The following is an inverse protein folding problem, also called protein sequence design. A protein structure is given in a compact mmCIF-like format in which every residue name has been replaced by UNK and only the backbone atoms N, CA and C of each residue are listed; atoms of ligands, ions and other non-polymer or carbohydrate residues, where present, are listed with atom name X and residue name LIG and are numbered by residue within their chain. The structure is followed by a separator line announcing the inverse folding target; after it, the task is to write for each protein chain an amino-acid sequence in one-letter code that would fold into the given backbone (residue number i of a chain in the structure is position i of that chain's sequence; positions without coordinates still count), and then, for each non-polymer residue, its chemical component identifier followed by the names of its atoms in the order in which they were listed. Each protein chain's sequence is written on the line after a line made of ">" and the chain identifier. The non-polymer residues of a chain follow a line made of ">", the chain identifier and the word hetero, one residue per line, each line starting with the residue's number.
data_IF_168176323960
#
_entry.id   IF_168176323960
#
_cell.length_a   1.000
_cell.length_b   1.000
_cell.length_c   1.000
_cell.angle_alpha   90.00
_cell.angle_beta   90.00
_cell.angle_gamma   90.00
#
_symmetry.space_group_name_H-M   'P 1'
#
loop_
_entity.id
_entity.type
_entity.pdbx_description
1 polymer ?
#
# COMPACT_ATOMS: atom_id res chain seq x y z
N UNK A 1 11.33 -29.29 -14.81
CA UNK A 1 11.36 -29.50 -13.99
C UNK A 1 12.52 -29.20 -13.14
N UNK A 2 12.99 -29.28 -11.61
CA UNK A 2 14.20 -28.71 -11.00
C UNK A 2 14.36 -26.90 -11.21
N UNK A 3 13.23 -25.78 -11.05
CA UNK A 3 13.67 -24.75 -10.36
C UNK A 3 13.16 -24.65 -8.63
N UNK A 4 14.21 -24.61 -7.88
CA UNK A 4 13.76 -25.28 -6.26
C UNK A 4 13.05 -23.93 -5.53
N UNK A 5 12.45 -24.26 -4.71
CA UNK A 5 11.90 -23.50 -3.55
C UNK A 5 12.71 -21.61 -3.47
N UNK A 6 14.37 -21.99 -3.77
CA UNK A 6 14.88 -20.94 -3.34
C UNK A 6 14.90 -19.84 -5.06
N UNK A 7 14.71 -20.40 -6.06
CA UNK A 7 14.38 -19.61 -7.20
C UNK A 7 13.39 -18.88 -7.19
N UNK A 8 12.00 -19.29 -6.80
CA UNK A 8 10.63 -18.58 -6.59
C UNK A 8 10.91 -17.54 -5.44
N UNK A 9 11.72 -18.19 -4.30
CA UNK A 9 12.01 -16.33 -3.03
C UNK A 9 12.67 -15.84 -3.79
N UNK A 10 13.98 -16.12 -4.74
CA UNK A 10 14.44 -15.43 -5.43
C UNK A 10 13.80 -14.18 -5.94
N UNK A 11 12.90 -14.62 -6.48
CA UNK A 11 12.16 -13.96 -7.73
C UNK A 11 11.36 -12.94 -7.35
N UNK A 12 10.36 -12.92 -6.24
CA UNK A 12 9.46 -12.24 -5.29
C UNK A 12 10.63 -11.33 -4.38
N UNK A 13 11.89 -12.04 -4.14
CA UNK A 13 12.51 -11.13 -3.11
C UNK A 13 13.03 -10.67 -3.12
N UNK A 14 14.01 -9.91 -4.45
CA UNK A 14 14.50 -8.66 -5.62
C UNK A 14 13.21 -7.80 -5.58
N UNK A 15 11.82 -8.36 -5.48
CA UNK A 15 10.93 -7.50 -6.02
C UNK A 15 10.37 -6.99 -4.72
N UNK A 16 10.73 -7.59 -3.30
CA UNK A 16 10.22 -6.86 -2.04
C UNK A 16 11.16 -5.58 -1.61
N UNK A 17 12.59 -5.59 -2.55
CA UNK A 17 13.23 -4.44 -2.06
C UNK A 17 12.56 -3.35 -2.52
N UNK A 18 11.22 -3.10 -3.64
CA UNK A 18 10.43 -2.25 -3.92
C UNK A 18 9.32 -2.51 -3.23
N UNK A 19 8.96 -3.16 -2.16
CA UNK A 19 8.09 -3.29 -1.18
C UNK A 19 8.19 -2.20 -0.25
N UNK A 20 10.13 -1.90 -0.14
CA UNK A 20 11.00 -0.66 0.66
C UNK A 20 10.04 0.92 0.65
N UNK A 21 9.80 0.74 -1.39
CA UNK A 21 9.27 1.85 -1.67
C UNK A 21 7.74 1.89 -1.73
N UNK A 22 6.89 1.20 -1.66
CA UNK A 22 5.83 0.64 -1.06
C UNK A 22 5.37 1.19 0.30
N UNK A 23 6.02 0.74 1.54
CA UNK A 23 5.73 1.18 2.83
C UNK A 23 6.00 2.30 2.82
N UNK A 24 6.06 3.22 2.23
CA UNK A 24 6.46 5.00 1.87
C UNK A 24 6.72 5.54 3.20
N UNK A 25 5.67 5.02 4.32
CA UNK A 25 5.62 5.60 5.30
C UNK A 25 6.88 4.88 6.64
N UNK A 26 7.96 3.96 6.75
CA UNK A 26 8.75 3.45 6.99
C UNK A 26 10.04 4.41 7.15
N UNK A 27 10.44 4.88 8.37
CA UNK A 27 12.16 5.41 8.48
C UNK A 27 12.93 4.07 8.33
N UNK A 28 14.32 4.74 8.74
CA UNK A 28 15.26 4.15 8.11
C UNK A 28 15.36 3.13 9.05
N UNK A 29 14.96 3.00 10.44
CA UNK A 29 15.12 1.69 11.49
C UNK A 29 13.99 0.80 11.22
N UNK A 30 13.00 1.54 10.57
CA UNK A 30 11.84 0.47 10.06
C UNK A 30 12.25 -0.68 8.88
N UNK A 31 12.57 0.30 8.27
CA UNK A 31 13.22 -0.33 7.15
C UNK A 31 14.36 -1.42 7.40
N UNK A 32 15.34 -1.10 8.27
CA UNK A 32 16.31 -1.55 8.39
C UNK A 32 15.54 -3.61 9.07
N UNK A 33 14.68 -3.03 10.10
CA UNK A 33 13.81 -4.31 10.59
C UNK A 33 13.03 -4.74 9.72
N UNK A 34 12.97 -4.07 9.12
CA UNK A 34 12.05 -5.31 7.36
C UNK A 34 12.60 -5.30 7.06
N UNK A 35 13.81 -5.08 6.37
CA UNK A 35 14.94 -6.03 6.10
C UNK A 35 15.30 -7.84 6.77
N UNK A 36 15.57 -7.14 8.17
CA UNK A 36 15.78 -8.54 8.73
C UNK A 36 14.75 -9.80 8.68
N UNK A 37 13.24 -8.93 8.92
CA UNK A 37 12.79 -10.05 8.46
C UNK A 37 12.54 -10.95 7.37
N UNK A 38 13.03 -10.17 6.50
CA UNK A 38 12.95 -11.25 4.88
C UNK A 38 14.41 -11.93 4.90
N UNK A 39 15.43 -10.93 5.89
CA UNK A 39 16.50 -12.21 5.86
C UNK A 39 16.47 -12.96 6.49
N UNK A 40 15.46 -13.02 7.38
CA UNK A 40 15.31 -13.93 8.52
C UNK A 40 14.23 -15.57 7.34
N UNK A 41 13.57 -14.73 6.70
CA UNK A 41 12.56 -16.26 6.00
C UNK A 41 13.58 -16.82 4.87
N UNK A 42 14.31 -16.02 4.48
CA UNK A 42 15.53 -16.59 3.59
C UNK A 42 16.32 -17.63 4.33
N UNK A 43 16.26 -17.41 5.45
CA UNK A 43 17.88 -18.56 5.92
C UNK A 43 16.70 -19.55 6.99
N UNK A 44 15.84 -19.41 6.82
CA UNK A 44 14.28 -20.35 7.39
C UNK A 44 13.38 -20.77 6.38
N UNK A 45 14.46 -20.64 4.79
CA UNK A 45 13.76 -21.15 3.78
C UNK A 45 12.01 -21.30 4.18
N UNK A 46 11.42 -20.31 4.41
CA UNK A 46 10.10 -19.96 4.37
C UNK A 46 9.83 -19.10 3.58
N UNK A 47 8.85 -19.49 2.48
CA UNK A 47 8.72 -18.54 1.62
C UNK A 47 7.28 -17.44 1.95
N UNK A 48 7.57 -16.16 1.30
CA UNK A 48 6.91 -15.32 1.32
C UNK A 48 6.00 -14.86 -0.06
N UNK A 49 4.98 -15.12 0.02
CA UNK A 49 3.86 -15.10 -1.35
C UNK A 49 3.30 -13.59 -1.05
N UNK A 50 2.82 -13.66 -0.21
CA UNK A 50 2.01 -12.31 -0.50
C UNK A 50 2.14 -11.87 1.13
N UNK A 51 0.62 -10.71 1.34
CA UNK A 51 1.01 -10.03 2.39
C UNK A 51 0.27 -10.93 3.56
N UNK A 52 -0.45 -12.00 3.90
CA UNK A 52 -0.63 -12.76 4.70
C UNK A 52 0.96 -13.22 5.16
N UNK A 53 1.56 -13.68 4.85
CA UNK A 53 2.74 -14.00 4.59
C UNK A 53 3.90 -13.29 5.30
N UNK A 54 3.88 -11.96 5.08
CA UNK A 54 5.01 -11.04 5.28
C UNK A 54 4.38 -10.53 6.68
N UNK A 55 2.82 -10.25 6.93
CA UNK A 55 2.26 -10.02 8.40
C UNK A 55 2.61 -11.63 8.94
N UNK A 56 2.20 -12.53 9.29
CA UNK A 56 3.07 -13.62 9.72
C UNK A 56 4.32 -13.69 10.24
N UNK A 57 5.19 -13.47 8.91
CA UNK A 57 6.68 -13.20 9.42
C UNK A 57 7.18 -12.00 10.15
N UNK A 58 6.95 -10.81 10.39
CA UNK A 58 7.36 -9.99 10.77
C UNK A 58 5.96 -10.12 11.96
N UNK A 59 5.30 -10.83 12.69
CA UNK A 59 4.91 -11.14 13.63
C UNK A 59 5.80 -11.78 14.41
N UNK A 60 6.32 -13.50 13.80
CA UNK A 60 7.25 -14.17 14.17
C UNK A 60 8.29 -13.69 14.90
N UNK A 61 9.10 -12.99 13.52
CA UNK A 61 10.12 -11.82 14.39
C UNK A 61 10.06 -10.65 15.10
N UNK A 62 9.20 -10.45 15.54
CA UNK A 62 8.78 -9.51 16.93
C UNK A 62 8.49 -10.78 17.91
N UNK A 63 7.63 -11.57 18.40
CA UNK A 63 7.38 -12.68 19.01
C UNK A 63 8.83 -13.20 19.66
N UNK A 64 10.22 -13.43 18.39
CA UNK A 64 11.19 -14.52 18.93
C UNK A 64 12.27 -13.05 18.42
N UNK A 65 11.78 -11.99 18.66
CA UNK A 65 13.27 -10.83 18.87
C UNK A 65 14.50 -11.18 19.42
N UNK A 66 14.33 -11.57 20.82
CA UNK A 66 15.35 -11.94 21.62
C UNK A 66 16.59 -13.01 20.69
N UNK A 67 15.96 -14.16 20.22
CA UNK A 67 16.49 -14.68 19.38
C UNK A 67 17.41 -15.14 18.19
N UNK A 68 16.97 -13.86 17.50
CA UNK A 68 17.39 -12.93 16.36
C UNK A 68 18.48 -12.01 16.12
N UNK A 69 17.87 -11.17 17.49
CA UNK A 69 18.98 -10.15 17.97
C UNK A 69 20.62 -10.17 17.98
N UNK A 70 21.16 -11.15 18.56
CA UNK A 70 22.23 -11.70 18.10
C UNK A 70 22.84 -11.69 17.47
N UNK A 71 22.33 -12.68 16.10
CA UNK A 71 22.80 -12.70 15.13
C UNK A 71 22.40 -11.70 13.64
N UNK A 72 21.16 -10.78 13.94
CA UNK A 72 20.66 -9.93 13.25
C UNK A 72 20.76 -8.53 13.25
N UNK A 73 20.79 -8.66 14.49
CA UNK A 73 21.02 -7.10 15.16
C UNK A 73 19.87 -6.75 16.06
N UNK A 74 19.71 -5.79 16.52
CA UNK A 74 18.25 -5.43 17.70
C UNK A 74 16.85 -4.96 16.48
N UNK A 75 16.09 -5.89 17.35
CA UNK A 75 15.03 -5.88 16.96
C UNK A 75 13.90 -4.96 17.67
N UNK A 76 13.61 -3.58 17.46
CA UNK A 76 12.51 -2.75 18.38
C UNK A 76 11.51 -2.95 17.99
N UNK A 77 10.60 -3.36 18.98
CA UNK A 77 9.14 -4.38 19.30
C UNK A 77 8.25 -2.28 18.20
N UNK A 78 8.39 -1.70 19.09
CA UNK A 78 7.92 -0.17 18.19
C UNK A 78 8.25 -0.25 16.33
N UNK A 79 8.99 -0.89 15.87
CA UNK A 79 9.51 -0.29 14.37
C UNK A 79 8.62 -2.06 13.82
N UNK A 80 8.37 -3.38 14.87
CA UNK A 80 7.66 -4.15 14.48
C UNK A 80 5.84 -3.85 14.11
N UNK A 81 5.76 -3.28 15.41
CA UNK A 81 4.10 -2.42 15.28
C UNK A 81 3.72 -1.41 14.13
N UNK A 82 4.78 -0.92 13.86
CA UNK A 82 4.63 0.09 12.69
C UNK A 82 4.69 -0.47 11.44
N UNK A 83 5.59 -1.48 11.25
CA UNK A 83 5.31 -1.94 10.01
C UNK A 83 3.82 -3.05 9.55
N UNK A 84 3.71 -3.30 10.98
CA UNK A 84 2.09 -4.10 10.85
C UNK A 84 0.93 -4.13 10.76
N UNK A 85 1.18 -2.20 11.44
CA UNK A 85 -0.15 -1.09 10.25
C UNK A 85 0.54 -0.72 9.26
N UNK A 86 1.55 -0.64 8.74
CA UNK A 86 1.30 -0.20 7.43
C UNK A 86 1.08 -1.45 6.28
N UNK A 87 1.23 -2.70 6.55
CA UNK A 87 0.53 -4.06 5.72
C UNK A 87 -0.92 -4.14 6.12
N UNK A 88 -1.29 -3.96 7.31
CA UNK A 88 -2.92 -3.48 7.10
C UNK A 88 -3.45 -2.83 6.37
N UNK A 89 -2.78 -1.62 6.35
CA UNK A 89 -3.45 -0.67 5.55
C UNK A 89 -3.70 -1.15 4.03
N UNK A 90 -2.44 -1.41 3.56
CA UNK A 90 -2.07 -1.93 2.51
C UNK A 90 -3.33 -2.87 2.09
N UNK A 91 -3.59 -4.33 2.90
CA UNK A 91 -4.19 -5.06 3.06
C UNK A 91 -6.01 -4.49 3.00
N UNK A 92 -6.49 -3.38 3.70
CA UNK A 92 -7.71 -2.76 3.59
C UNK A 92 -7.65 -2.57 2.39
N UNK A 93 -6.81 -1.97 1.65
CA UNK A 93 -6.73 -1.39 0.24
C UNK A 93 -6.77 -2.06 -0.98
N UNK A 94 -6.90 -3.84 -0.81
CA UNK A 94 -7.02 -4.99 -1.22
C UNK A 94 -5.54 -4.80 -2.06
N UNK A 95 -4.46 -4.53 -1.15
CA UNK A 95 -3.35 -5.42 -1.67
C UNK A 95 -3.04 -6.56 -1.48
N UNK A 96 -4.03 -7.51 -0.51
CA UNK A 96 -3.84 -8.98 -0.65
C UNK A 96 -4.40 -9.78 -1.92
N UNK A 97 -4.91 -8.86 -2.69
CA UNK A 97 -5.66 -9.31 -4.60
C UNK A 97 -3.93 -9.11 -5.36
N UNK A 98 -3.77 -7.81 -5.15
CA UNK A 98 -2.61 -6.81 -6.06
C UNK A 98 -1.34 -7.84 -5.64
N UNK A 99 -0.80 -8.39 -4.74
CA UNK A 99 0.30 -8.83 -4.89
C UNK A 99 0.02 -10.69 -4.25
N UNK A 100 -0.52 -11.53 -5.60
CA UNK A 100 -0.58 -12.65 -5.48
C UNK A 100 -0.03 -13.00 -6.30
N UNK A 101 -0.43 -14.47 -6.58
CA UNK A 101 0.15 -15.63 -7.87
C UNK A 101 -0.89 -15.56 -8.55
N UNK A 102 -0.36 -15.78 -10.01
CA UNK A 102 0.74 -15.35 -10.55
C UNK A 102 1.33 -13.69 -10.68
N UNK A 103 2.25 -13.76 -10.42
CA UNK A 103 2.87 -12.20 -10.47
C UNK A 103 3.12 -11.84 -12.11
N UNK A 104 2.93 -10.73 -11.77
CA UNK A 104 2.77 -9.97 -13.75
C UNK A 104 4.12 -10.20 -14.03
N UNK A 105 4.22 -10.82 -15.02
CA UNK A 105 5.21 -10.38 -15.68
C UNK A 105 5.65 -9.62 -16.20
N UNK A 106 6.65 -8.74 -16.44
CA UNK A 106 7.09 -7.51 -17.45
C UNK A 106 6.93 -8.12 -18.91
N UNK A 107 7.54 -9.02 -19.32
CA UNK A 107 7.60 -9.69 -20.61
C UNK A 107 6.48 -9.86 -21.64
N UNK A 108 5.64 -9.75 -20.49
CA UNK A 108 3.53 -10.46 -21.03
C UNK A 108 3.64 -8.47 -21.66
N UNK A 109 4.02 -7.12 -21.38
CA UNK A 109 3.98 -5.43 -21.40
C UNK A 109 4.54 -5.66 -22.55
N UNK A 110 5.75 -6.34 -23.35
CA UNK A 110 6.31 -6.46 -24.49
C UNK A 110 6.12 -7.01 -25.57
N UNK A 111 4.71 -7.65 -25.41
CA UNK A 111 4.03 -8.51 -26.53
C UNK A 111 4.17 -7.91 -27.82
N UNK A 112 4.12 -8.54 -28.82
CA UNK A 112 4.00 -7.53 -30.46
C UNK A 112 2.53 -8.86 -31.09
N UNK A 113 2.25 -8.43 -31.53
CA UNK A 113 0.66 -8.76 -32.57
C UNK A 113 1.07 -9.82 -33.59
N UNK A 114 0.26 -10.47 -34.05
CA UNK A 114 0.81 -11.88 -35.48
C UNK A 114 1.13 -10.39 -36.17
N UNK A 115 0.80 -8.98 -36.39
CA UNK A 115 1.24 -8.90 -37.75
C UNK A 115 2.66 -7.69 -37.57
N UNK A 116 3.29 -8.02 -36.42
CA UNK A 116 4.05 -7.38 -35.42
C UNK A 116 4.51 -6.35 -34.99
N UNK A 117 3.10 -5.66 -34.92
CA UNK A 117 2.72 -4.60 -33.78
C UNK A 117 2.83 -4.63 -32.52
N UNK A 118 3.34 -3.92 -31.89
CA UNK A 118 3.16 -3.64 -30.10
C UNK A 118 2.05 -3.70 -29.82
N UNK A 119 1.39 -4.27 -28.36
CA UNK A 119 0.10 -3.90 -28.37
C UNK A 119 0.00 -3.54 -27.09
N UNK A 120 -1.04 -2.56 -26.87
CA UNK A 120 -0.98 -1.59 -26.15
C UNK A 120 -2.01 -2.41 -24.65
N UNK A 121 -1.17 -2.23 -23.49
CA UNK A 121 -1.55 -2.51 -22.13
C UNK A 121 -2.30 -1.25 -21.59
N UNK A 122 -3.47 -1.65 -21.08
CA UNK A 122 -4.30 -0.87 -20.32
C UNK A 122 -4.51 -1.25 -18.91
N UNK A 123 -3.92 -0.80 -18.02
CA UNK A 123 -4.08 -1.12 -16.40
C UNK A 123 -5.48 -0.30 -16.27
N UNK A 124 -6.96 -1.05 -16.56
CA UNK A 124 -7.51 -0.38 -15.64
C UNK A 124 -7.92 -0.06 -13.95
N UNK A 125 -7.35 1.12 -13.64
CA UNK A 125 -7.42 1.41 -12.13
C UNK A 125 -8.59 2.47 -11.72
N UNK A 126 -9.94 1.58 -12.14
CA UNK A 126 -11.26 2.37 -12.22
C UNK A 126 -11.54 2.10 -10.98
N UNK A 127 -11.02 1.39 -10.22
CA UNK A 127 -11.09 1.34 -8.46
C UNK A 127 -9.85 1.72 -7.56
N UNK A 128 -8.92 1.61 -8.34
CA UNK A 128 -7.45 1.73 -8.04
C UNK A 128 -6.59 3.15 -7.64
N UNK A 129 -7.63 3.88 -8.43
CA UNK A 129 -7.46 5.84 -7.74
C UNK A 129 -8.00 6.25 -6.68
N UNK A 130 -9.04 5.01 -5.91
CA UNK A 130 -9.34 5.36 -4.51
C UNK A 130 -8.63 4.74 -3.25
N UNK A 131 -7.05 3.95 -3.94
CA UNK A 131 -6.39 3.75 -2.96
C UNK A 131 -4.81 3.77 -3.48
N UNK A 132 -4.54 4.97 -3.50
CA UNK A 132 -3.53 5.87 -3.81
C UNK A 132 -2.11 5.22 -3.26
N UNK A 133 -1.81 4.83 -2.36
CA UNK A 133 -0.59 4.32 -1.92
C UNK A 133 -0.59 2.79 -2.24
N UNK A 134 -1.57 2.20 -2.60
CA UNK A 134 -1.40 0.69 -3.10
C UNK A 134 -1.08 0.85 -4.91
N UNK A 135 -1.59 1.76 -5.24
CA UNK A 135 -1.24 2.78 -7.05
C UNK A 135 0.30 2.32 -7.11
N UNK A 136 0.60 4.13 -6.19
CA UNK A 136 1.96 4.46 -6.23
C UNK A 136 2.72 3.25 -6.17
N UNK A 137 2.74 2.41 -5.05
CA UNK A 137 3.46 1.18 -4.77
C UNK A 137 3.73 0.53 -5.76
N UNK A 138 2.34 -0.10 -6.72
CA UNK A 138 2.78 -1.00 -7.89
C UNK A 138 3.30 -0.37 -8.91
N UNK A 139 3.26 0.94 -8.78
CA UNK A 139 4.05 1.62 -10.28
C UNK A 139 5.43 1.85 -9.62
N UNK A 140 5.71 1.70 -9.01
CA UNK A 140 7.51 2.34 -8.53
C UNK A 140 7.65 0.90 -8.41
N UNK A 141 7.20 -0.72 -7.82
CA UNK A 141 7.53 -1.73 -8.24
C UNK A 141 7.28 -2.12 -9.87
N UNK A 142 6.80 -1.60 -10.34
CA UNK A 142 6.87 -1.91 -11.79
C UNK A 142 8.21 -1.25 -12.35
N UNK A 143 8.27 -0.28 -12.11
CA UNK A 143 9.54 0.91 -12.73
C UNK A 143 10.62 0.06 -12.07
N UNK A 144 11.04 -0.16 -11.00
CA UNK A 144 11.88 -0.98 -10.49
C UNK A 144 12.47 -2.05 -11.04
N UNK A 145 11.13 -3.00 -11.66
CA UNK A 145 10.96 -4.44 -11.89
C UNK A 145 11.70 -4.13 -13.46
N UNK A 146 11.14 -3.46 -14.07
CA UNK A 146 11.47 -3.11 -15.75
C UNK A 146 13.11 -3.01 -15.57
N UNK A 147 13.69 -1.92 -14.22
CA UNK A 147 15.28 -1.32 -14.04
C UNK A 147 15.71 -1.99 -14.10
N UNK A 148 15.55 -3.25 -13.51
CA UNK A 148 16.53 -5.03 -12.69
C UNK A 148 16.11 -5.50 -14.08
N UNK A 149 15.04 -6.10 -14.16
CA UNK A 149 14.96 -6.77 -15.50
C UNK A 149 15.82 -6.75 -16.91
N UNK A 150 15.23 -5.62 -17.63
CA UNK A 150 15.89 -5.70 -19.05
C UNK A 150 17.29 -5.31 -18.88
N UNK A 151 17.67 -5.71 -20.05
CA UNK A 151 19.15 -5.71 -20.02
C UNK A 151 19.57 -3.97 -20.96
N UNK A 152 20.30 -3.65 -20.92
CA UNK A 152 20.96 -2.92 -21.55
C UNK A 152 20.51 -2.77 -23.06
N UNK A 153 20.32 -1.63 -23.55
CA UNK A 153 19.66 -2.06 -25.29
C UNK A 153 20.09 -0.73 -25.82
N UNK A 154 21.08 0.43 -25.31
CA UNK A 154 21.97 0.96 -26.38
C UNK A 154 20.59 2.34 -26.85
N UNK A 155 21.01 2.55 -28.31
CA UNK A 155 20.58 3.31 -28.88
C UNK A 155 19.16 2.92 -30.15
N UNK A 156 18.58 2.53 -29.67
CA UNK A 156 17.24 1.60 -30.55
C UNK A 156 16.67 2.50 -30.91
N UNK A 157 16.44 2.37 -32.87
CA UNK A 157 15.36 3.16 -33.22
C UNK A 157 13.63 3.30 -33.00
N UNK A 158 13.72 2.07 -32.19
CA UNK A 158 12.10 1.78 -31.33
C UNK A 158 12.61 1.28 -30.09
N UNK A 159 11.58 2.04 -29.19
CA UNK A 159 11.46 1.90 -27.62
C UNK A 159 11.20 0.42 -27.63
N UNK A 160 11.61 -0.33 -26.86
CA UNK A 160 10.94 -1.84 -26.50
C UNK A 160 9.65 -1.62 -25.50
N UNK A 161 9.88 -0.77 -24.47
CA UNK A 161 7.96 -0.08 -23.92
C UNK A 161 8.10 1.34 -24.11
N UNK A 162 7.03 2.07 -24.40
CA UNK A 162 6.34 2.92 -23.85
C UNK A 162 5.45 3.08 -22.54
N UNK A 163 5.88 3.94 -21.15
CA UNK A 163 4.95 3.27 -20.63
C UNK A 163 4.37 5.20 -20.25
N UNK A 164 3.00 5.17 -20.16
CA UNK A 164 2.64 6.29 -19.69
C UNK A 164 1.91 6.40 -18.57
N UNK A 165 2.00 7.30 -17.55
CA UNK A 165 1.36 7.42 -16.32
C UNK A 165 0.31 8.71 -16.38
N UNK A 166 -0.45 7.84 -16.33
CA UNK A 166 -2.45 9.10 -16.35
C UNK A 166 -1.74 9.55 -15.09
N UNK A 167 -2.57 10.39 -14.59
CA UNK A 167 -2.85 11.61 -13.44
C UNK A 167 -1.49 11.03 -12.40
N UNK A 168 -0.26 11.34 -13.06
CA UNK A 168 1.20 11.73 -12.75
C UNK A 168 1.31 11.82 -10.72
N UNK A 169 0.22 13.01 -10.89
CA UNK A 169 0.27 13.75 -9.36
C UNK A 169 -0.06 12.50 -8.56
N UNK A 170 -0.58 11.41 -8.76
CA UNK A 170 -1.00 10.16 -7.32
C UNK A 170 0.67 9.74 -7.17
N UNK A 171 1.83 9.90 -7.65
CA UNK A 171 3.06 9.41 -7.60
C UNK A 171 4.06 10.47 -6.92
N UNK A 172 3.29 11.30 -6.66
CA UNK A 172 4.39 12.24 -5.84
C UNK A 172 3.90 12.98 -5.04
N UNK A 173 2.08 12.75 -5.02
CA UNK A 173 1.71 13.76 -3.64
C UNK A 173 2.14 12.25 -2.36
N UNK A 174 2.05 13.78 -1.02
CA UNK A 174 2.75 13.15 0.00
C UNK A 174 3.91 11.63 -0.30
N UNK A 175 4.70 11.93 -1.09
CA UNK A 175 5.55 11.14 -1.24
C UNK A 175 7.16 11.49 -0.42
N UNK A 176 7.62 10.91 0.07
CA UNK A 176 9.23 10.96 0.29
C UNK A 176 10.24 11.40 -0.15
N UNK A 177 11.21 12.05 0.51
CA UNK A 177 11.63 12.38 -0.74
C UNK A 177 13.18 11.64 -1.12
N UNK A 178 13.05 10.20 -0.23
CA UNK A 178 14.05 9.22 -0.75
C UNK A 178 13.13 8.35 -1.48
N UNK A 179 11.74 8.70 -1.90
CA UNK A 179 11.11 8.29 -2.75
C UNK A 179 11.11 8.51 -3.98
N UNK A 180 10.82 9.94 -4.04
CA UNK A 180 11.33 10.78 -5.31
C UNK A 180 12.79 10.61 -5.99
N UNK A 181 13.47 10.31 -5.17
CA UNK A 181 15.13 9.87 -5.34
C UNK A 181 15.02 8.84 -6.44
N UNK A 182 14.41 7.95 -6.16
CA UNK A 182 13.99 6.74 -6.54
C UNK A 182 13.50 6.95 -7.55
N UNK A 183 12.86 7.84 -8.00
CA UNK A 183 11.59 7.78 -8.99
C UNK A 183 12.99 8.71 -10.10
N UNK A 184 13.85 9.61 -9.43
CA UNK A 184 14.44 10.13 -10.30
C UNK A 184 15.53 9.35 -10.99
N UNK A 185 16.08 8.55 -10.06
CA UNK A 185 16.96 7.54 -10.21
C UNK A 185 16.49 6.71 -11.73
N UNK A 186 15.37 6.20 -11.45
CA UNK A 186 15.04 5.11 -12.42
C UNK A 186 14.36 5.65 -13.89
N UNK A 187 13.73 6.61 -13.45
CA UNK A 187 13.67 8.02 -15.15
C UNK A 187 14.84 7.90 -15.56
N UNK A 188 15.68 8.49 -14.92
CA UNK A 188 16.88 8.79 -15.98
C UNK A 188 18.27 7.62 -16.21
N UNK A 189 17.70 6.33 -15.40
CA UNK A 189 18.58 5.48 -15.66
C UNK A 189 17.46 4.12 -17.19
N UNK A 190 16.55 4.38 -17.00
CA UNK A 190 15.41 3.54 -17.73
C UNK A 190 15.89 4.00 -19.12
N UNK A 191 16.11 4.93 -19.76
CA UNK A 191 16.37 5.27 -21.38
C UNK A 191 17.53 4.56 -21.63
N UNK A 192 17.96 3.97 -21.47
CA UNK A 192 19.39 3.16 -21.80
C UNK A 192 18.85 1.31 -22.40
N UNK A 193 17.97 1.33 -20.96
CA UNK A 193 16.95 -0.12 -21.21
C UNK A 193 16.15 -0.04 -22.92
N UNK A 194 16.04 0.85 -23.05
CA UNK A 194 15.03 1.19 -24.29
C UNK A 194 13.57 1.51 -23.88
N UNK A 195 13.17 1.74 -22.63
CA UNK A 195 11.99 2.27 -22.20
C UNK A 195 11.87 3.76 -21.78
N UNK A 196 10.39 4.46 -22.85
CA UNK A 196 9.84 6.08 -22.65
C UNK A 196 9.18 5.88 -21.59
N UNK A 197 9.29 6.62 -20.68
CA UNK A 197 8.08 7.21 -19.95
C UNK A 197 7.74 8.93 -20.22
N UNK A 198 6.03 8.66 -19.97
CA UNK A 198 5.64 9.67 -20.02
C UNK A 198 5.17 9.93 -19.09
N UNK A 199 4.63 11.37 -18.39
CA UNK A 199 4.08 11.51 -16.88
C UNK A 199 2.90 12.42 -17.64
N UNK A 200 1.83 12.08 -17.72
CA UNK A 200 0.49 12.95 -18.05
C UNK A 200 -0.06 13.38 -16.56
N UNK A 201 -0.36 14.87 -16.19
CA UNK A 201 -0.98 15.40 -15.25
C UNK A 201 -1.92 16.43 -16.13
N UNK A 202 -2.82 17.74 -15.41
CA UNK A 202 -3.36 18.40 -15.58
C UNK A 202 -2.66 19.45 -15.31
N UNK A 203 -2.22 19.43 -14.06
CA UNK A 203 -1.02 20.44 -13.69
C UNK A 203 0.12 20.48 -13.80
N UNK A 204 1.75 21.01 -14.12
CA UNK A 204 3.07 20.65 -14.22
C UNK A 204 3.30 20.71 -12.32
N UNK A 205 3.05 21.91 -12.03
CA UNK A 205 2.86 21.52 -10.66
C UNK A 205 3.30 20.21 -9.22
N UNK A 206 2.05 19.39 -10.20
CA UNK A 206 2.18 18.14 -9.13
C UNK A 206 2.85 17.21 -9.60
N UNK A 207 3.94 17.63 -10.54
CA UNK A 207 5.41 16.65 -10.69
C UNK A 207 6.56 17.10 -10.40
N UNK A 208 7.65 16.45 -9.23
CA UNK A 208 8.76 17.34 -8.51
C UNK A 208 9.80 18.24 -9.97
N UNK A 209 10.20 19.04 -9.69
CA UNK A 209 11.30 20.22 -11.09
C UNK A 209 12.54 18.71 -11.32
N UNK A 210 12.57 17.94 -9.63
CA UNK A 210 13.51 17.29 -10.46
C UNK A 210 13.75 16.33 -11.27
N UNK A 211 12.52 15.63 -11.25
CA UNK A 211 11.52 14.71 -12.12
C UNK A 211 11.12 15.61 -13.94
N UNK A 212 11.06 16.66 -12.96
CA UNK A 212 10.44 17.64 -14.94
C UNK A 212 11.95 17.67 -15.61
N UNK A 213 12.94 17.69 -15.01
CA UNK A 213 14.29 17.84 -15.56
C UNK A 213 15.15 17.02 -16.16
N UNK A 214 14.61 15.67 -15.81
CA UNK A 214 14.77 14.43 -17.05
C UNK A 214 13.89 14.12 -18.15
N UNK A 215 12.77 15.32 -17.96
CA UNK A 215 11.85 14.60 -19.27
C UNK A 215 12.34 15.33 -20.41
N UNK A 216 12.59 14.92 -21.72
CA UNK A 216 13.20 15.97 -22.99
C UNK A 216 12.17 16.17 -23.39
N UNK A 217 10.93 14.99 -23.36
CA UNK A 217 9.66 15.60 -24.70
C UNK A 217 8.59 16.31 -23.66
N UNK A 218 7.75 17.31 -24.40
CA UNK A 218 7.01 18.16 -23.59
C UNK A 218 5.69 18.34 -24.90
N UNK A 219 4.87 17.72 -24.18
CA UNK A 219 2.92 18.58 -25.13
C UNK A 219 3.08 19.18 -23.95
N UNK A 220 2.12 20.15 -24.43
CA UNK A 220 1.73 21.23 -23.35
C UNK A 220 0.58 21.67 -23.90
N UNK A 221 -1.17 21.30 -23.42
CA UNK A 221 -1.98 21.74 -23.72
C UNK A 221 -2.69 23.19 -23.18
N UNK A 222 -3.65 23.77 -23.87
CA UNK A 222 -3.96 25.09 -22.79
C UNK A 222 -4.19 24.79 -21.46
N UNK A 223 -3.75 25.71 -20.08
CA UNK A 223 -3.90 25.82 -18.76
C UNK A 223 -4.32 27.00 -18.67
N UNK A 224 -5.83 27.09 -17.76
CA UNK A 224 -6.10 28.30 -17.80
C UNK A 224 -6.04 28.77 -16.50
N UNK A 225 -5.16 30.20 -16.54
CA UNK A 225 -4.78 30.44 -15.13
C UNK A 225 -5.73 31.81 -15.06
N UNK A 226 -6.46 31.66 -13.75
CA UNK A 226 -7.06 32.07 -13.16
C UNK A 226 -6.71 32.26 -11.34
N UNK A 227 -5.70 31.64 -11.14
CA UNK A 227 -5.18 31.54 -9.39
C UNK A 227 -3.77 32.36 -9.50
N UNK A 228 -3.11 32.79 -8.65
CA UNK A 228 -1.26 33.26 -8.62
C UNK A 228 -0.67 31.58 -8.85
N UNK A 229 -1.67 30.43 -7.95
CA UNK A 229 -0.84 29.06 -8.38
C UNK A 229 -1.22 28.80 -9.98
N UNK A 230 -2.13 28.81 -10.81
CA UNK A 230 -2.07 28.22 -11.73
C UNK A 230 -1.37 29.10 -13.03
N UNK A 231 -1.68 30.65 -12.72
CA UNK A 231 -0.58 31.76 -13.23
C UNK A 231 1.50 31.18 -12.98
N UNK A 232 1.55 30.57 -12.03
CA UNK A 232 2.81 30.00 -11.81
C UNK A 232 3.03 28.30 -12.42
N UNK A 233 2.01 28.08 -12.40
CA UNK A 233 2.01 26.25 -13.26
C UNK A 233 1.65 27.00 -14.86
N UNK A 234 1.94 28.13 -15.27
CA UNK A 234 1.91 28.54 -16.69
C UNK A 234 3.21 28.80 -17.40
N UNK A 235 3.89 29.48 -16.02
CA UNK A 235 5.33 29.66 -16.22
C UNK A 235 6.19 28.89 -15.93
N UNK A 236 6.10 27.71 -15.25
CA UNK A 236 6.37 26.72 -14.91
C UNK A 236 6.29 25.82 -16.03
N UNK A 237 5.43 25.39 -17.13
CA UNK A 237 5.78 24.64 -18.17
C UNK A 237 6.20 25.69 -19.12
N UNK A 238 6.09 26.79 -19.39
CA UNK A 238 6.81 27.71 -20.49
C UNK A 238 8.42 27.41 -20.35
N UNK A 239 8.43 27.18 -19.30
CA UNK A 239 10.20 28.03 -18.52
C UNK A 239 11.13 26.32 -19.26
N UNK A 240 10.34 24.91 -18.91
CA UNK A 240 10.22 24.17 -19.11
C UNK A 240 10.90 23.64 -20.43
N UNK A 241 10.41 24.54 -21.64
CA UNK A 241 10.36 24.28 -23.09
C UNK A 241 11.54 25.29 -23.30
N UNK A 242 12.13 24.92 -24.70
CA UNK A 242 13.07 25.73 -25.61
C UNK A 242 12.47 26.63 -26.18
N UNK A 243 12.75 28.21 -25.89
CA UNK A 243 12.47 29.39 -25.93
C UNK A 243 12.07 29.42 -27.95
N UNK A 244 10.71 29.82 -28.33
CA UNK A 244 10.58 30.50 -29.84
C UNK A 244 10.54 31.50 -29.85
N UNK A 245 11.97 32.30 -30.51
CA UNK A 245 11.98 33.74 -31.09
C UNK A 245 10.88 34.07 -31.09
N UNK A 246 9.43 33.42 -32.19
CA UNK A 246 8.27 33.70 -32.65
C UNK A 246 7.26 34.63 -31.96
N UNK A 247 7.29 34.03 -30.54
CA UNK A 247 6.75 33.72 -29.50
C UNK A 247 6.81 33.42 -28.11
N UNK A 248 6.13 34.62 -27.53
CA UNK A 248 5.89 33.92 -25.70
C UNK A 248 5.35 32.45 -25.19
N UNK A 249 6.11 31.73 -25.02
CA UNK A 249 5.66 30.11 -24.59
C UNK A 249 4.31 30.41 -23.69
N UNK A 250 4.95 31.44 -22.79
CA UNK A 250 3.67 31.67 -21.08
C UNK A 250 2.32 32.52 -22.18
N UNK A 251 2.49 33.26 -22.62
CA UNK A 251 1.43 33.93 -23.42
C UNK A 251 0.58 33.04 -24.39
N UNK A 252 1.39 31.73 -25.24
CA UNK A 252 0.66 31.37 -26.03
C UNK A 252 -0.26 30.28 -25.16
N UNK A 253 0.39 29.33 -23.98
CA UNK A 253 -0.32 28.56 -22.91
C UNK A 253 -1.50 28.96 -23.11
N UNK A 254 -2.16 30.16 -22.34
CA UNK A 254 -3.71 30.71 -22.18
C UNK A 254 -4.27 30.71 -23.40
N UNK A 255 -3.47 31.03 -24.30
CA UNK A 255 -4.78 31.49 -25.65
C UNK A 255 -5.14 30.15 -26.10
N UNK A 256 -4.01 28.78 -25.90
CA UNK A 256 -4.82 27.24 -26.63
C UNK A 256 -5.75 27.15 -26.62
N UNK A 257 -6.44 27.08 -28.11
CA UNK A 257 -7.83 26.08 -28.08
C UNK A 257 -7.94 24.39 -27.75
N UNK A 258 -9.10 24.03 -27.38
CA UNK A 258 -9.39 22.34 -27.52
C UNK A 258 -8.75 21.93 -28.39
N UNK A 259 -7.62 21.05 -28.74
CA UNK A 259 -7.35 20.66 -29.79
C UNK A 259 -5.86 21.03 -29.98
N UNK A 260 -5.52 22.02 -29.96
CA UNK A 260 -4.08 22.73 -29.69
C UNK A 260 -3.12 22.46 -28.35
N UNK A 261 -1.80 22.28 -28.52
CA UNK A 261 -0.82 22.16 -28.22
C UNK A 261 0.34 23.05 -28.67
N UNK A 262 1.48 22.85 -26.96
CA UNK A 262 2.43 23.84 -27.74
C UNK A 262 3.75 22.52 -27.01
N UNK A 263 4.46 22.12 -28.42
CA UNK A 263 5.35 20.88 -28.65
C UNK A 263 6.78 21.40 -28.71
N UNK A 264 7.71 20.24 -27.60
CA UNK A 264 8.91 20.57 -28.11
C UNK A 264 9.86 18.57 -27.84
N UNK A 265 10.30 18.81 -28.63
CA UNK A 265 10.79 17.19 -28.90
C UNK A 265 12.07 17.39 -28.70
N UNK A 266 12.38 15.95 -28.69
CA UNK A 266 14.11 15.86 -28.42
C UNK A 266 14.54 15.92 -29.95
N UNK A 267 15.67 16.52 -30.43
CA UNK A 267 16.38 16.15 -31.60
C UNK A 267 17.17 14.63 -31.66
N UNK A 268 17.41 14.44 -32.74
CA UNK A 268 18.45 13.08 -32.68
C UNK A 268 19.68 13.17 -31.68
N UNK A 269 20.13 14.28 -31.33
CA UNK A 269 21.20 14.95 -30.37
C UNK A 269 20.69 15.08 -29.23
N UNK A 270 19.80 14.07 -28.81
CA UNK A 270 18.74 14.33 -27.80
C UNK A 270 18.70 15.85 -27.20
N UNK A 271 18.52 16.76 -27.74
CA UNK A 271 18.57 18.36 -27.57
C UNK A 271 16.64 18.71 -27.97
N UNK A 272 16.56 19.19 -26.77
CA UNK A 272 15.23 20.24 -26.81
C UNK A 272 15.33 20.45 -28.21
N UNK A 273 14.05 20.15 -29.12
CA UNK A 273 13.43 21.34 -30.46
C UNK A 273 13.27 22.36 -29.74
N UNK A 274 12.86 23.67 -30.72
CA UNK A 274 12.72 24.79 -30.12
C UNK A 274 10.83 24.38 -30.24
N UNK A 275 9.75 25.16 -29.44
CA UNK A 275 8.72 25.01 -28.97
C UNK A 275 7.86 25.33 -30.16
N UNK A 276 7.25 24.86 -30.40
CA UNK A 276 6.27 25.05 -31.66
C UNK A 276 5.18 24.91 -31.03
N UNK A 277 3.67 25.92 -31.97
CA UNK A 277 1.97 25.57 -31.70
C UNK A 277 1.66 24.52 -32.87
N UNK A 278 0.97 23.28 -32.13
CA UNK A 278 0.75 22.33 -33.33
C UNK A 278 -0.99 22.24 -32.68
N UNK A 279 -1.44 21.64 -34.17
CA UNK A 279 -2.59 21.13 -33.65
C UNK A 279 -2.58 19.97 -33.94
N UNK A 280 -3.09 18.97 -32.78
CA UNK A 280 -3.61 17.43 -32.20
C UNK A 280 -4.42 16.71 -33.23
N UNK A 281 -4.02 16.19 -34.29
CA UNK A 281 -4.83 15.22 -34.97
C UNK A 281 -5.33 14.50 -33.93
N UNK A 282 -7.11 14.15 -34.34
CA UNK A 282 -7.77 13.51 -33.28
C UNK A 282 -7.62 12.34 -33.74
N UNK A 283 -7.79 11.54 -32.47
CA UNK A 283 -7.74 9.82 -32.08
C UNK A 283 -8.62 9.61 -33.08
N UNK A 284 -8.08 8.23 -34.18
CA UNK A 284 -8.45 7.31 -34.36
C UNK A 284 -9.33 6.02 -33.54
N UNK A 285 -10.30 6.82 -32.87
CA UNK A 285 -10.67 5.52 -31.34
C UNK A 285 -12.07 5.90 -31.66
N UNK A 286 -13.07 5.00 -31.02
CA UNK A 286 -14.15 5.52 -30.11
C UNK A 286 -13.90 6.06 -28.84
N UNK A 287 -14.65 7.66 -29.30
CA UNK A 287 -15.04 8.48 -27.22
C UNK A 287 -15.95 7.51 -26.66
N UNK A 288 -14.97 7.70 -25.07
CA UNK A 288 -16.13 6.54 -24.08
C UNK A 288 -15.68 5.07 -23.84
N UNK A 289 -15.89 4.80 -23.09
CA UNK A 289 -15.35 3.75 -22.32
C UNK A 289 -15.82 2.45 -23.40
N UNK A 290 -15.31 1.44 -22.70
CA UNK A 290 -15.71 0.24 -23.42
C UNK A 290 -17.02 -0.44 -22.84
N UNK A 291 -18.06 -0.96 -23.53
CA UNK A 291 -19.13 -1.39 -23.22
C UNK A 291 -18.52 -2.66 -22.34
N UNK A 292 -18.84 -3.15 -21.20
CA UNK A 292 -18.85 -4.00 -20.41
C UNK A 292 -18.39 -5.58 -21.27
N UNK A 293 -19.40 -5.97 -22.12
CA UNK A 293 -19.59 -6.95 -22.88
C UNK A 293 -17.48 -7.14 -24.00
N UNK A 294 -18.13 -6.26 -24.01
CA UNK A 294 -16.89 -5.74 -25.37
C UNK A 294 -15.70 -5.73 -24.93
N UNK A 295 -14.87 -5.91 -23.28
CA UNK A 295 -14.17 -5.71 -22.36
C UNK A 295 -13.98 -7.46 -22.08
N UNK A 296 -15.17 -7.58 -21.75
CA UNK A 296 -14.90 -9.36 -21.45
C UNK A 296 -14.84 -9.96 -22.11
N UNK A 297 -15.15 -9.97 -23.79
CA UNK A 297 -14.41 -10.66 -24.62
C UNK A 297 -13.33 -10.52 -25.11
N UNK A 298 -12.75 -9.13 -24.44
CA UNK A 298 -11.25 -9.10 -25.23
C UNK A 298 -10.87 -9.80 -23.87
N UNK A 299 -11.06 -9.90 -22.59
CA UNK A 299 -10.31 -10.46 -21.67
C UNK A 299 -10.62 -12.13 -22.03
N UNK A 300 -11.55 -12.59 -22.81
CA UNK A 300 -11.68 -13.84 -22.92
C UNK A 300 -10.89 -14.53 -23.54
N UNK A 301 -10.73 -13.44 -24.61
CA UNK A 301 -10.14 -14.07 -25.69
C UNK A 301 -8.59 -14.17 -25.90
N UNK A 302 -8.26 -13.15 -24.59
CA UNK A 302 -6.47 -12.81 -24.34
C UNK A 302 -5.64 -14.17 -23.93
N UNK A 303 -4.45 -14.75 -24.51
CA UNK A 303 -3.81 -15.79 -24.22
C UNK A 303 -3.31 -15.34 -22.74
N UNK A 304 -3.24 -14.69 -22.24
CA UNK A 304 -2.55 -14.09 -20.62
C UNK A 304 -4.19 -14.50 -19.91
N UNK A 305 -5.05 -14.65 -20.18
CA UNK A 305 -6.35 -15.17 -19.74
C UNK A 305 -5.63 -16.67 -18.75
N UNK A 306 -5.26 -17.84 -19.66
CA UNK A 306 -5.23 -18.81 -18.78
C UNK A 306 -3.44 -18.60 -17.89
N UNK A 307 -2.91 -17.57 -17.81
CA UNK A 307 -2.41 -17.18 -16.86
C UNK A 307 -2.90 -16.73 -16.02
N UNK A 308 -3.61 -15.13 -15.65
CA UNK A 308 -3.55 -14.46 -14.72
C UNK A 308 -5.48 -14.71 -14.44
N UNK A 309 -6.14 -15.49 -14.93
CA UNK A 309 -7.59 -15.84 -14.12
C UNK A 309 -7.77 -15.96 -13.04
N UNK A 310 -7.05 -17.14 -12.45
CA UNK A 310 -6.88 -17.89 -11.09
C UNK A 310 -6.14 -17.79 -10.36
N UNK A 311 -5.99 -16.67 -9.14
CA UNK A 311 -4.95 -16.77 -7.87
C UNK A 311 -4.54 -18.26 -7.58
N UNK A 312 -3.47 -18.37 -7.91
CA UNK A 312 -2.66 -19.71 -6.85
C UNK A 312 -2.09 -19.43 -5.63
N UNK A 313 -2.86 -20.21 -4.55
CA UNK A 313 -2.79 -20.09 -3.26
C UNK A 313 -1.24 -21.71 -2.80
N UNK A 314 -0.48 -21.02 -2.77
CA UNK A 314 0.65 -21.74 -1.89
C UNK A 314 1.23 -22.12 -0.80
N UNK A 315 1.38 -23.55 -0.44
CA UNK A 315 1.73 -23.58 0.97
C UNK A 315 2.83 -22.59 1.16
N UNK A 316 2.90 -21.80 1.95
CA UNK A 316 3.72 -20.34 2.30
C UNK A 316 4.16 -20.38 3.69
N UNK A 317 4.74 -19.31 4.03
CA UNK A 317 5.27 -19.27 5.47
C UNK A 317 4.12 -19.11 6.91
N UNK A 318 2.63 -18.49 5.82
CA UNK A 318 1.73 -18.44 6.75
C UNK A 318 1.25 -19.91 7.30
N UNK A 319 1.31 -20.74 6.54
CA UNK A 319 0.54 -21.94 6.86
C UNK A 319 1.92 -22.31 7.56
N UNK A 320 2.98 -22.59 7.51
CA UNK A 320 4.30 -23.31 8.03
C UNK A 320 3.98 -22.63 9.67
N UNK A 321 4.51 -21.58 9.94
CA UNK A 321 4.68 -20.16 11.02
C UNK A 321 3.02 -21.09 12.12
N UNK A 322 2.12 -20.73 11.36
CA UNK A 322 0.79 -21.17 11.63
C UNK A 322 0.50 -22.89 12.62
N UNK A 323 1.12 -24.03 11.60
CA UNK A 323 1.34 -24.86 12.19
C UNK A 323 2.15 -25.04 13.38
N UNK A 324 3.34 -24.47 12.84
CA UNK A 324 4.49 -24.22 14.10
C UNK A 324 4.03 -24.01 15.20
N UNK A 325 2.87 -23.10 15.24
CA UNK A 325 2.49 -22.49 16.71
C UNK A 325 1.19 -23.28 17.31
N UNK A 326 0.81 -23.75 16.28
CA UNK A 326 -0.65 -25.32 16.84
C UNK A 326 0.24 -26.39 17.38
N UNK A 327 1.25 -26.85 16.48
CA UNK A 327 2.33 -27.89 17.16
C UNK A 327 3.24 -27.41 18.67
N UNK A 328 3.62 -26.08 18.82
CA UNK A 328 3.64 -25.89 20.52
C UNK A 328 2.57 -25.40 21.40
N UNK A 329 1.02 -24.77 21.11
CA UNK A 329 0.18 -25.54 21.62
C UNK A 329 -0.15 -26.69 22.41
N UNK A 330 0.22 -27.75 21.78
CA UNK A 330 0.14 -28.89 21.98
C UNK A 330 1.41 -29.89 22.86
N UNK A 331 2.37 -28.94 22.69
CA UNK A 331 3.50 -29.18 24.37
C UNK A 331 3.66 -28.30 25.26
N UNK A 332 2.74 -27.58 25.19
CA UNK A 332 2.61 -26.66 26.81
C UNK A 332 1.64 -27.20 27.64
N UNK A 333 1.14 -28.35 27.98
CA UNK A 333 0.47 -28.43 29.48
C UNK A 333 1.11 -29.07 30.17
N UNK A 334 1.81 -28.53 31.01
CA UNK A 334 2.59 -29.17 32.21
C UNK A 334 1.62 -29.09 33.09
N UNK A 335 1.34 -30.44 33.86
CA UNK A 335 0.83 -30.49 35.49
C UNK A 335 -0.09 -31.27 35.49
N UNK A 336 -0.82 -32.39 34.64
CA UNK A 336 -1.77 -33.43 35.16
C UNK A 336 -1.03 -34.10 35.76
N UNK A 337 -0.75 -34.50 37.53
CA UNK A 337 -0.65 -35.60 38.79
C UNK A 337 -1.39 -36.58 38.24
N UNK A 338 -0.89 -37.82 38.04
CA UNK A 338 -1.36 -38.92 37.93
C UNK A 338 -1.98 -39.64 39.16
N UNK A 339 -3.35 -39.84 39.21
CA UNK A 339 -4.26 -40.01 40.65
C UNK A 339 -3.03 -41.37 40.65
N UNK A 340 -3.56 -41.50 42.41
CA UNK A 340 -2.97 -42.92 43.05
C UNK A 340 -3.94 -43.42 43.05
N UNK A 341 -3.87 -45.18 42.35
CA UNK A 341 -4.52 -46.18 42.36
C UNK A 341 -5.01 -46.53 43.52
N UNK A 342 -6.00 -46.92 44.17
CA UNK A 342 -6.49 -47.46 45.31
C UNK A 342 -6.96 -48.43 45.37
N UNK A 343 -6.25 -49.39 45.33
CA UNK A 343 -6.89 -51.02 45.77
C UNK A 343 -6.93 -51.11 47.48
N UNK A 344 -8.15 -51.48 47.77
CA UNK A 344 -8.88 -52.01 49.06
C UNK A 344 -8.98 -52.95 48.56
N UNK A 345 -8.78 -54.29 49.70
CA UNK A 345 -9.18 -55.56 49.62
C UNK A 345 -9.16 -55.83 51.31
N UNK A 346 -9.89 -56.11 51.70
CA UNK A 346 -10.02 -57.23 52.94
C UNK A 346 -10.34 -57.13 54.20
N UNK A 347 -11.68 -57.17 55.03
CA UNK A 347 -11.98 -57.51 56.51
C UNK A 347 -12.12 -56.55 57.10
N UNK A 348 -13.58 -56.23 57.98
CA UNK A 348 -14.07 -57.21 58.24
C UNK A 348 -15.55 -57.01 59.50
N UNK A 349 -16.34 -57.30 59.31
CA UNK A 349 -17.71 -57.69 60.17
C UNK A 349 -18.68 -56.79 60.65
N UNK A 350 -19.86 -57.68 59.59
CA UNK A 350 -21.29 -57.89 60.68
C UNK A 350 -22.50 -56.74 60.74
N UNK A 351 -23.57 -56.76 60.66
CA UNK A 351 -24.47 -57.70 60.56
C UNK A 351 -25.97 -57.56 59.64
N UNK A 352 -26.24 -57.94 59.16
CA UNK A 352 -27.99 -58.09 59.36
C UNK A 352 -28.43 -57.38 57.89
N UNK A 353 -29.40 -58.14 57.09
CA UNK A 353 -31.02 -57.99 56.62
C UNK A 353 -31.46 -57.76 55.09
N UNK A 354 -31.69 -58.91 54.65
CA UNK A 354 -32.37 -59.10 53.46
C UNK A 354 -33.96 -58.57 52.75
N UNK A 355 -34.54 -59.14 52.07
CA UNK A 355 -34.67 -57.95 50.90
C UNK A 355 -36.56 -57.60 50.81
N UNK A 356 -37.32 -57.83 48.81
CA UNK A 356 -36.73 -56.75 48.09
C UNK A 356 -37.88 -56.20 47.71
N UNK A 357 -37.95 -55.78 46.13
CA UNK A 357 -38.82 -55.95 45.49
C UNK A 357 -38.89 -54.31 44.86
N UNK A 358 -39.28 -53.80 43.36
CA UNK A 358 -39.04 -54.72 42.44
C UNK A 358 -38.69 -53.62 40.68
N UNK A 359 -38.58 -54.48 39.84
CA UNK A 359 -38.38 -53.82 38.48
C UNK A 359 -39.62 -53.19 37.51
N UNK A 360 -38.93 -52.39 36.80
CA UNK A 360 -39.23 -52.38 35.06
C UNK A 360 -40.35 -51.20 34.71
N UNK A 361 -40.53 -50.60 33.68
CA UNK A 361 -39.82 -49.69 32.80
C UNK A 361 -40.81 -48.64 32.06
N UNK A 362 -40.27 -48.19 30.76
CA UNK A 362 -40.59 -47.18 29.72
C UNK A 362 -40.75 -45.89 30.12
N UNK A 363 -40.96 -44.67 29.41
CA UNK A 363 -40.94 -45.07 27.67
C UNK A 363 -40.59 -43.72 27.12
N UNK A 364 -40.12 -43.03 26.18
CA UNK A 364 -40.13 -42.31 25.20
C UNK A 364 -40.03 -41.08 24.87
N UNK A 365 -38.85 -40.26 24.51
CA UNK A 365 -38.72 -38.97 23.43
C UNK A 365 -39.29 -37.90 23.32
N UNK A 366 -39.60 -36.65 22.71
CA UNK A 366 -38.31 -36.48 22.06
C UNK A 366 -37.95 -34.55 22.24
N UNK A 367 -37.31 -34.14 21.49
CA UNK A 367 -36.19 -33.10 21.72
C UNK A 367 -37.22 -31.59 21.48
N UNK A 368 -36.39 -30.39 21.98
CA UNK A 368 -36.60 -29.26 20.67
C UNK A 368 -35.60 -27.91 21.85
N UNK A 369 -34.38 -27.49 21.09
CA UNK A 369 -34.25 -25.91 21.03
C UNK A 369 -34.27 -25.26 22.29
N UNK A 370 -32.63 -24.49 21.81
CA UNK A 370 -31.95 -23.66 23.20
C UNK A 370 -32.06 -22.58 21.95
N UNK A 371 -32.21 -21.43 22.27
CA UNK A 371 -32.35 -20.33 21.79
C UNK A 371 -33.03 -18.87 21.58
N UNK A 372 -33.43 -18.81 23.05
CA UNK A 372 -33.70 -17.83 23.86
C UNK A 372 -33.25 -16.89 24.70
N UNK A 373 -32.62 -17.43 25.22
CA UNK A 373 -32.14 -16.80 26.59
C UNK A 373 -30.99 -15.67 26.52
N UNK A 374 -30.66 -15.35 25.28
CA UNK A 374 -29.42 -14.33 24.93
C UNK A 374 -30.77 -12.96 24.83
N UNK A 375 -31.80 -13.02 24.40
CA UNK A 375 -32.28 -11.99 23.47
C UNK A 375 -33.21 -11.26 24.65
N UNK A 376 -33.63 -12.16 25.63
CA UNK A 376 -34.30 -11.53 26.82
C UNK A 376 -33.45 -10.29 28.08
N UNK A 377 -32.40 -10.56 28.25
CA UNK A 377 -31.36 -10.18 28.59
C UNK A 377 -30.75 -8.60 28.03
N UNK A 378 -30.72 -8.47 26.63
CA UNK A 378 -30.00 -7.28 25.76
C UNK A 378 -30.88 -6.44 26.07
N UNK A 379 -32.86 -6.86 26.10
CA UNK A 379 -34.02 -5.69 25.86
C UNK A 379 -34.28 -5.36 27.03
N UNK A 380 -34.04 -5.76 28.44
CA UNK A 380 -34.20 -5.31 29.59
C UNK A 380 -33.06 -3.95 30.05
N UNK A 381 -31.89 -4.19 29.31
CA UNK A 381 -31.08 -2.60 29.39
C UNK A 381 -31.61 -1.72 28.35
N UNK A 382 -32.00 -1.67 27.29
CA UNK A 382 -32.16 -0.66 26.44
C UNK A 382 -33.83 -0.28 26.42
N UNK A 383 -34.89 -0.14 27.66
CA UNK A 383 -35.97 0.10 27.63
C UNK A 383 -36.09 0.58 29.06
N UNK A 384 -35.64 2.32 29.12
CA UNK A 384 -35.72 2.40 31.04
C UNK A 384 -37.08 3.14 31.04
N UNK A 385 -37.69 2.53 32.28
CA UNK A 385 -39.06 2.77 32.84
C UNK A 385 -38.55 2.78 34.24
N UNK A 386 -38.56 3.80 34.91
CA UNK A 386 -38.37 3.76 36.52
C UNK A 386 -39.39 2.83 37.69
N UNK A 387 -38.99 3.42 38.57
CA UNK A 387 -37.81 4.47 39.34
C UNK A 387 -37.82 4.63 41.17
N UNK A 388 -37.31 5.31 41.63
CA UNK A 388 -37.47 5.64 43.02
C UNK A 388 -37.36 4.95 44.05
N UNK A 389 -36.32 4.81 45.16
CA UNK A 389 -36.53 5.21 46.36
C UNK A 389 -34.63 5.94 47.29
N UNK A 390 -34.84 6.69 47.77
CA UNK A 390 -33.80 8.10 48.34
C UNK A 390 -32.57 7.73 49.45
N UNK A 391 -31.91 8.63 49.45
CA UNK A 391 -31.02 8.36 50.62
C UNK A 391 -29.55 9.73 49.90
N UNK A 392 -29.78 11.14 49.61
CA UNK A 392 -29.96 12.00 50.43
C UNK A 392 -28.60 12.57 51.22
N UNK A 393 -27.66 12.98 50.54
CA UNK A 393 -27.07 14.25 51.20
C UNK A 393 -25.92 13.85 52.02
N UNK A 394 -24.74 13.26 51.07
CA UNK A 394 -23.45 13.50 51.85
C UNK A 394 -22.20 13.35 50.55
N UNK A 395 -20.85 13.75 50.96
CA UNK A 395 -19.74 13.97 50.43
C UNK A 395 -20.13 14.57 48.95
N UNK A 396 -20.49 15.86 48.46
CA UNK A 396 -20.01 17.19 47.55
C UNK A 396 -20.03 17.95 48.64
N UNK A 397 -18.26 18.78 49.21
CA UNK A 397 -18.56 19.73 49.91
C UNK A 397 -16.58 19.43 50.47
N UNK A 398 -16.02 20.78 50.41
CA UNK A 398 -14.33 20.66 51.16
C UNK A 398 -13.50 20.28 50.31
N UNK A 399 -13.21 20.37 49.60
CA UNK A 399 -11.63 20.93 50.08
C UNK A 399 -11.03 21.27 47.96
N UNK A 400 -11.17 23.23 47.97
CA UNK A 400 -10.90 23.46 46.71
C UNK A 400 -10.94 25.09 47.26
N UNK A 401 -9.55 25.68 48.37
CA UNK A 401 -9.11 26.91 48.49
C UNK A 401 -8.57 27.40 49.29
N UNK A 402 -7.25 27.54 49.06
CA UNK A 402 -6.02 28.67 49.61
C UNK A 402 -4.96 28.61 48.62
N UNK A 403 -3.93 29.41 47.95
CA UNK A 403 -4.65 30.87 47.76
C UNK A 403 -4.39 31.04 46.00
N UNK A 404 -5.23 32.14 45.71
CA UNK A 404 -5.21 33.39 45.66
C UNK A 404 -3.39 33.77 45.51
N UNK A 405 -3.82 34.86 44.88
CA UNK A 405 -4.14 36.10 43.79
C UNK A 405 -2.78 36.47 42.46
N UNK A 406 -3.02 37.26 41.69
CA UNK A 406 -4.53 37.70 40.94
C UNK A 406 -3.84 38.91 39.96
N UNK A 407 -5.13 38.50 39.05
CA UNK A 407 -5.05 39.65 37.80
C UNK A 407 -4.06 40.33 37.53
N UNK A 408 -4.02 41.19 36.15
CA UNK A 408 -4.84 41.48 35.22
C UNK A 408 -3.80 41.58 33.67
N UNK A 409 -4.45 42.02 32.70
CA UNK A 409 -5.41 41.66 31.96
C UNK A 409 -5.25 41.72 30.22
N UNK A 410 -6.23 41.25 29.68
CA UNK A 410 -6.71 41.50 28.31
C UNK A 410 -6.42 42.88 27.64
N UNK A 411 -5.58 43.45 26.98
CA UNK A 411 -6.34 44.01 25.40
C UNK A 411 -5.13 45.48 24.64
N UNK A 412 -5.57 45.69 23.91
CA UNK A 412 -4.84 46.17 22.67
C UNK A 412 -3.52 45.58 22.52
N UNK A 413 -3.90 45.69 20.45
CA UNK A 413 -4.77 46.56 20.16
C UNK A 413 -3.81 47.63 18.93
N UNK A 414 -3.53 46.94 17.50
CA UNK A 414 -3.06 47.29 16.46
C UNK A 414 -2.99 49.25 16.97
N UNK A 415 -1.29 49.43 16.26
CA UNK A 415 -1.09 50.62 15.63
C UNK A 415 0.61 50.62 15.83
N UNK A 416 1.58 51.13 15.17
CA UNK A 416 2.43 51.58 14.78
C UNK A 416 3.47 51.22 13.48
N UNK A 417 3.22 52.04 12.61
CA UNK A 417 3.31 51.80 10.94
C UNK A 417 5.14 52.41 11.17
N UNK A 418 5.64 52.47 11.04
CA UNK A 418 6.79 53.53 10.46
C UNK A 418 7.97 53.94 10.83
N UNK A 419 9.32 54.28 10.48
CA UNK A 419 10.14 54.66 11.29
C UNK A 419 10.91 53.94 12.05
N UNK A 420 12.57 53.64 12.09
CA UNK A 420 13.17 54.67 11.50
C UNK A 420 14.56 54.24 10.50
N UNK A 421 14.84 54.14 9.22
CA UNK A 421 15.88 53.99 8.62
C UNK A 421 16.85 54.97 9.34
N UNK A 422 17.66 54.25 10.12
CA UNK A 422 18.82 55.15 10.77
C UNK A 422 20.69 54.03 11.14
N UNK A 423 21.56 54.49 9.89
CA UNK A 423 22.79 54.79 9.60
C UNK A 423 23.66 53.89 10.57
N UNK A 424 24.27 53.43 9.63
CA UNK A 424 25.95 52.72 9.90
C UNK A 424 26.42 52.18 8.52
N UNK A 425 26.61 52.97 7.59
CA UNK A 425 28.47 52.61 7.13
C UNK A 425 29.23 51.67 7.49
N UNK A 426 29.88 51.82 5.98
CA UNK A 426 30.61 51.52 5.28
C UNK A 426 30.80 50.54 3.82
#
# INVERSE_FOLDING_TARGET
>A
MRGGVSDLNRHFFKNCINFKSALTNLNDTQTGVLQLVFKVADDNGLLLIDLKDLRAMVQHVGENAAAYSSEYGNIAAASIGAIQRGLLTLDEQGGNIFFGEPMLDIADLMRVDSNGRAVINVLAADKLFLSPMLYSTFLLWLLSELFERLPEAGDLDQPKLVFFFDEAHLLFNNARDALIDKVEQVVRLIRSKGVGIYFVTQNPLDVPDRILGQLGNRVQHALRAFTPRDQKAVQVAAETMRANPKFDAATIIGELGVGEALVSFLDEKGRPGIVERAIIFPPASRMGPLQPEERKTLIDTSPLKAIYAEGVDRESAYEVLKGKSAANITTTAPGAIPAPAASAGGSGSRVNGVPPLTAHPHHTAPAHALGNDLLDSLQDMLTGKGGKREGVLEAAAKSAMRGAAGTVGRELGKQLLRGVLGSITR
#
